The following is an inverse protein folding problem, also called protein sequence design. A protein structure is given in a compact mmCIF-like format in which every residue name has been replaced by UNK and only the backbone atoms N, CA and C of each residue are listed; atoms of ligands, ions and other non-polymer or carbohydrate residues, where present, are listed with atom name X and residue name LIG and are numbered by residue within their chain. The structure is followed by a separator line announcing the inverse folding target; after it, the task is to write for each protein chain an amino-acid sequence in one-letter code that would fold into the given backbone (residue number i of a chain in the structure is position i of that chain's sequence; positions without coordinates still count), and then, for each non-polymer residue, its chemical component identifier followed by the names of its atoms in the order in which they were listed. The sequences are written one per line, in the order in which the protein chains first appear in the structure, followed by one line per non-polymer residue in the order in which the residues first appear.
data_IF_576763464857
#
_entry.id   IF_576763464857
#
_cell.length_a   1.000
_cell.length_b   1.000
_cell.length_c   1.000
_cell.angle_alpha   90.00
_cell.angle_beta   90.00
_cell.angle_gamma   90.00
#
_symmetry.space_group_name_H-M   'P 1'
#
loop_
_entity.id
_entity.type
_entity.pdbx_description
1 polymer ?
#
# COMPACT_ATOMS: atom_id res chain seq x y z
N UNK A 1 -3.07 11.93 16.17
CA UNK A 1 -2.75 10.47 16.31
C UNK A 1 -3.08 9.17 17.28
N UNK A 2 -3.20 8.03 16.94
CA UNK A 2 -4.49 7.59 18.45
C UNK A 2 -3.23 7.18 19.47
N UNK A 3 -1.80 6.73 18.92
CA UNK A 3 -1.20 6.43 19.72
C UNK A 3 0.66 7.17 19.96
N UNK A 4 0.15 8.52 20.21
CA UNK A 4 1.15 9.27 20.34
C UNK A 4 2.36 8.89 21.60
N UNK A 5 1.93 8.35 22.46
CA UNK A 5 2.65 8.13 23.82
C UNK A 5 3.53 7.34 23.31
N UNK A 6 3.56 6.22 22.21
CA UNK A 6 5.03 5.37 21.34
C UNK A 6 5.54 6.42 20.54
N UNK A 7 5.29 7.78 19.75
CA UNK A 7 6.11 8.39 19.30
C UNK A 7 7.49 9.01 19.35
N UNK A 8 8.33 9.37 18.43
CA UNK A 8 9.75 10.08 18.98
C UNK A 8 9.38 10.91 17.47
N UNK A 9 10.74 11.93 17.85
CA UNK A 9 11.14 13.00 16.69
C UNK A 9 12.24 12.13 15.91
N UNK A 10 12.18 12.30 14.96
CA UNK A 10 13.84 11.70 14.28
C UNK A 10 14.07 12.94 13.07
N UNK A 11 15.33 13.54 13.53
CA UNK A 11 15.68 14.73 12.83
C UNK A 11 16.53 13.78 11.47
N UNK A 12 16.75 14.27 10.36
CA UNK A 12 17.83 14.06 9.21
C UNK A 12 17.85 15.32 8.98
N UNK A 13 19.15 16.05 8.78
CA UNK A 13 19.51 16.76 8.26
C UNK A 13 18.88 17.65 8.46
N UNK A 14 18.18 19.03 7.74
CA UNK A 14 17.23 19.89 8.74
C UNK A 14 15.78 19.47 8.77
N UNK A 15 15.25 18.22 8.06
CA UNK A 15 13.68 18.14 8.37
C UNK A 15 14.13 17.35 9.44
N UNK A 16 12.64 17.09 9.78
CA UNK A 16 11.99 16.25 11.16
C UNK A 16 11.08 15.35 10.61
N UNK A 17 10.56 14.29 11.46
CA UNK A 17 9.88 13.36 11.38
C UNK A 17 8.90 12.28 12.48
N UNK A 18 8.37 12.13 12.31
CA UNK A 18 7.36 11.20 13.50
C UNK A 18 7.75 10.21 13.07
N UNK A 19 8.25 9.16 14.17
CA UNK A 19 8.35 7.43 13.94
C UNK A 19 7.75 6.87 14.98
N UNK A 20 7.98 5.59 14.91
CA UNK A 20 7.51 4.73 16.14
C UNK A 20 8.52 3.91 16.68
N UNK A 21 9.19 4.29 17.33
CA UNK A 21 10.74 3.47 17.84
C UNK A 21 10.80 2.07 18.17
N UNK A 22 10.80 0.73 17.93
CA UNK A 22 10.66 -0.49 18.09
C UNK A 22 11.21 -0.83 18.96
N UNK A 23 12.86 -0.04 19.43
CA UNK A 23 13.72 -0.47 20.42
C UNK A 23 13.51 -0.01 21.55
N UNK A 24 12.42 0.66 21.50
CA UNK A 24 11.59 1.08 23.37
C UNK A 24 10.48 0.08 23.47
N UNK A 25 10.47 -0.72 22.87
CA UNK A 25 9.85 -2.33 23.50
C UNK A 25 11.01 -2.88 24.19
N UNK A 26 10.72 -3.61 24.78
CA UNK A 26 11.57 -4.37 25.74
C UNK A 26 11.23 -6.06 25.16
N UNK A 27 12.74 -6.34 24.62
CA UNK A 27 12.63 -7.72 24.22
C UNK A 27 12.75 -7.45 22.79
N UNK A 28 12.64 -6.33 22.05
CA UNK A 28 12.40 -6.08 20.46
C UNK A 28 13.28 -6.15 20.19
N UNK A 29 14.60 -6.14 20.75
CA UNK A 29 16.25 -6.63 19.87
C UNK A 29 16.36 -8.15 19.65
N UNK A 30 15.75 -8.97 20.13
CA UNK A 30 15.48 -10.13 19.84
C UNK A 30 14.98 -10.59 18.25
N UNK A 31 13.74 -10.06 18.23
CA UNK A 31 13.15 -10.33 17.08
C UNK A 31 14.11 -9.87 15.35
N UNK A 32 13.46 -10.82 14.77
CA UNK A 32 13.89 -10.58 13.45
C UNK A 32 13.14 -9.34 12.59
N UNK A 33 14.12 -9.34 12.03
CA UNK A 33 13.14 -7.67 11.00
C UNK A 33 11.71 -7.81 10.72
N UNK A 34 11.57 -8.63 10.14
CA UNK A 34 9.74 -9.01 9.89
C UNK A 34 9.43 -8.56 11.58
N UNK A 35 9.75 -9.38 12.03
CA UNK A 35 8.64 -9.29 13.42
C UNK A 35 8.27 -7.71 14.02
N UNK A 36 9.79 -6.93 13.75
CA UNK A 36 9.78 -5.40 13.87
C UNK A 36 9.31 -5.01 13.53
N UNK A 37 8.83 -5.00 11.92
CA UNK A 37 8.01 -4.42 11.38
C UNK A 37 6.80 -4.09 11.36
N UNK A 38 6.40 -5.61 11.60
CA UNK A 38 4.84 -5.90 12.41
C UNK A 38 4.66 -5.03 13.71
N UNK A 39 5.94 -5.22 14.52
CA UNK A 39 5.72 -4.60 15.78
C UNK A 39 5.33 -2.98 15.71
N UNK A 40 6.33 -2.33 14.91
CA UNK A 40 6.61 -0.78 14.24
C UNK A 40 4.49 -0.39 13.79
N UNK A 41 4.12 -1.57 12.91
CA UNK A 41 2.84 -1.39 12.11
C UNK A 41 1.65 -1.22 13.80
N UNK A 42 1.77 -2.04 14.64
CA UNK A 42 1.23 -2.77 16.09
C UNK A 42 0.95 -1.01 16.85
N UNK A 43 2.05 -0.61 17.09
CA UNK A 43 2.37 0.44 17.87
C UNK A 43 1.71 2.15 16.76
N UNK A 44 1.96 1.83 15.78
CA UNK A 44 1.20 3.29 14.77
C UNK A 44 -0.25 3.17 14.90
N UNK A 45 -0.68 2.01 14.12
CA UNK A 45 -2.02 1.73 14.16
C UNK A 45 -3.21 1.45 15.45
N UNK A 46 -2.64 0.40 16.21
CA UNK A 46 -3.56 0.09 17.46
C UNK A 46 -4.76 0.62 18.02
N UNK A 47 -5.82 0.54 17.93
CA UNK A 47 -6.97 1.62 18.37
C UNK A 47 -6.69 2.55 19.61
N UNK A 48 -6.49 1.50 20.23
CA UNK A 48 -5.80 2.87 21.35
C UNK A 48 -4.25 2.30 22.42
N UNK A 49 -3.93 3.07 22.86
CA UNK A 49 -2.01 3.05 23.49
C UNK A 49 -2.38 2.00 24.24
N UNK A 50 -3.25 1.49 24.82
CA UNK A 50 -3.68 -0.07 25.88
C UNK A 50 -3.30 -1.38 24.88
N UNK A 51 -4.18 -1.37 24.04
CA UNK A 51 -3.91 -2.29 23.22
C UNK A 51 -3.20 -2.37 22.03
N UNK A 52 -2.09 -1.24 21.92
CA UNK A 52 -0.90 -0.89 21.29
C UNK A 52 0.36 -1.98 22.17
N UNK A 53 -0.01 -1.83 23.83
CA UNK A 53 1.36 -2.11 24.42
C UNK A 53 0.71 -3.57 24.34
N UNK A 54 -0.58 -4.35 24.70
CA UNK A 54 -0.97 -5.55 24.59
C UNK A 54 -0.38 -6.62 23.58
N UNK A 55 -1.02 -5.81 22.08
CA UNK A 55 -0.43 -6.73 21.41
C UNK A 55 1.32 -6.56 20.92
N UNK A 56 1.59 -5.39 21.23
CA UNK A 56 3.56 -5.31 21.16
C UNK A 56 4.04 -6.25 21.98
N UNK A 57 3.42 -6.76 23.35
CA UNK A 57 3.82 -7.67 24.03
C UNK A 57 4.14 -8.75 23.71
N UNK A 58 2.52 -9.31 22.93
CA UNK A 58 2.17 -10.45 22.24
C UNK A 58 3.18 -10.56 20.92
N UNK A 59 3.49 -9.74 20.63
CA UNK A 59 4.48 -9.71 19.16
C UNK A 59 5.46 -10.10 19.51
N UNK A 60 6.44 -9.79 20.69
CA UNK A 60 7.71 -10.16 21.21
C UNK A 60 7.28 -11.97 21.80
N UNK A 61 6.69 -11.62 23.14
CA UNK A 61 6.49 -12.85 23.83
C UNK A 61 6.41 -14.10 22.32
N UNK A 62 5.74 -14.00 21.11
CA UNK A 62 5.43 -15.02 20.80
C UNK A 62 6.73 -14.96 19.70
N UNK A 63 7.21 -14.04 19.43
CA UNK A 63 8.75 -14.19 18.33
C UNK A 63 9.68 -14.66 18.93
N UNK A 64 10.05 -14.27 20.28
CA UNK A 64 11.05 -14.94 21.01
C UNK A 64 10.85 -15.85 21.45
N UNK A 65 9.22 -17.08 21.25
CA UNK A 65 9.41 -17.94 21.47
C UNK A 65 9.06 -19.52 20.57
N UNK A 66 9.45 -18.36 19.21
CA UNK A 66 9.35 -18.86 17.94
C UNK A 66 8.01 -19.98 17.98
N UNK A 67 7.04 -18.90 18.64
CA UNK A 67 5.35 -19.23 18.65
C UNK A 67 4.69 -19.14 17.46
N UNK A 68 3.57 -20.16 16.64
CA UNK A 68 2.87 -20.25 15.02
C UNK A 68 1.65 -20.39 15.64
N UNK A 69 0.69 -19.27 14.93
CA UNK A 69 -0.26 -19.02 14.95
C UNK A 69 -1.12 -18.26 16.29
N UNK A 70 -0.32 -17.10 16.67
CA UNK A 70 -0.26 -15.57 17.31
C UNK A 70 -0.75 -14.92 16.34
N UNK A 71 -2.06 -14.26 16.05
CA UNK A 71 -2.82 -13.54 15.73
C UNK A 71 -2.43 -11.81 15.89
N UNK A 72 -2.21 -11.07 14.75
CA UNK A 72 -2.10 -9.69 14.85
C UNK A 72 -2.41 -8.82 14.08
N UNK A 73 -3.30 -8.24 15.05
CA UNK A 73 -3.52 -6.39 13.49
C UNK A 73 -2.76 -6.29 12.85
N UNK A 74 -3.00 -6.29 11.23
CA UNK A 74 -2.10 -5.67 10.72
C UNK A 74 -3.19 -4.65 9.13
N UNK A 75 -2.01 -3.45 9.89
CA UNK A 75 -2.87 -2.52 8.96
C UNK A 75 -1.68 -1.91 7.37
N UNK A 76 -2.06 -2.09 6.16
CA UNK A 76 -1.22 -2.25 5.22
C UNK A 76 -0.66 -1.14 4.86
N UNK A 77 0.27 -0.67 4.54
CA UNK A 77 0.72 0.93 4.25
C UNK A 77 0.30 1.00 2.70
N UNK A 78 0.62 -0.19 1.69
CA UNK A 78 0.10 -0.31 0.24
C UNK A 78 -0.55 -1.53 0.10
N UNK A 79 -1.59 -1.16 -1.05
CA UNK A 79 -2.16 -2.37 -1.58
C UNK A 79 -1.68 -2.39 -3.18
N UNK A 80 -1.36 -3.91 -3.60
CA UNK A 80 -0.79 -4.00 -4.95
C UNK A 80 -1.65 -5.06 -5.39
N UNK A 81 -2.25 -4.34 -6.60
CA UNK A 81 -3.36 -5.16 -7.72
C UNK A 81 -2.78 -5.47 -8.83
N UNK A 82 -3.02 -6.80 -9.29
CA UNK A 82 -2.56 -7.25 -10.72
C UNK A 82 -4.26 -6.71 -11.09
N UNK A 83 -4.47 -6.21 -12.47
CA UNK A 83 -5.70 -6.04 -13.28
C UNK A 83 -6.85 -6.97 -13.27
N UNK A 84 -6.82 -8.30 -13.29
CA UNK A 84 -7.84 -9.18 -12.77
C UNK A 84 -7.87 -9.06 -11.68
N UNK A 85 -7.96 -9.06 -10.60
CA UNK A 85 -8.42 -8.75 -9.30
C UNK A 85 -8.60 -7.17 -8.69
N UNK A 86 -8.24 -6.46 -9.17
CA UNK A 86 -7.94 -5.30 -8.86
C UNK A 86 -8.88 -4.25 -10.04
N UNK A 87 -9.16 -4.40 -11.05
CA UNK A 87 -10.41 -3.84 -11.86
C UNK A 87 -11.63 -4.01 -11.27
N UNK A 88 -12.20 -5.11 -10.89
CA UNK A 88 -13.24 -5.11 -10.17
C UNK A 88 -13.76 -4.76 -8.79
N UNK A 89 -12.25 -4.34 -8.25
CA UNK A 89 -12.49 -3.64 -7.28
C UNK A 89 -12.46 -1.71 -7.16
N UNK A 90 -11.87 -1.60 -8.04
CA UNK A 90 -11.93 0.17 -8.94
C UNK A 90 -13.80 0.03 -9.37
N UNK A 91 -14.18 -1.32 -10.22
CA UNK A 91 -15.84 -1.07 -10.17
C UNK A 91 -16.74 -0.98 -8.81
N UNK A 92 -16.03 -1.14 -8.11
CA UNK A 92 -16.80 -1.30 -6.53
C UNK A 92 -16.35 0.28 -6.02
N UNK A 93 -15.93 0.61 -5.98
CA UNK A 93 -15.56 2.34 -5.90
C UNK A 93 -16.15 3.00 -6.44
N UNK A 94 -16.08 2.73 -8.08
CA UNK A 94 -17.02 3.69 -9.04
C UNK A 94 -18.47 3.90 -8.05
N UNK A 95 -19.17 2.40 -8.03
CA UNK A 95 -20.65 2.10 -8.03
C UNK A 95 -20.70 2.69 -6.52
N UNK A 96 -19.87 2.59 -5.34
CA UNK A 96 -19.67 3.34 -3.88
C UNK A 96 -20.13 4.72 -4.38
N UNK A 97 -19.60 5.78 -5.66
CA UNK A 97 -19.39 6.93 -5.56
C UNK A 97 -20.95 6.98 -6.08
N UNK A 98 -21.19 6.53 -6.71
CA UNK A 98 -22.63 6.73 -7.52
C UNK A 98 -23.69 6.33 -6.36
N UNK A 99 -23.81 5.41 -5.87
CA UNK A 99 -24.69 5.41 -4.60
C UNK A 99 -24.59 6.52 -3.43
N UNK A 100 -22.88 6.77 -3.04
CA UNK A 100 -22.83 8.20 -2.77
C UNK A 100 -23.62 10.06 -2.90
N UNK A 101 -23.69 9.48 -4.45
CA UNK A 101 -24.12 10.67 -4.44
C UNK A 101 -25.95 10.44 -4.30
N UNK A 102 -26.42 9.40 -4.96
CA UNK A 102 -27.41 9.45 -4.85
C UNK A 102 -28.52 9.07 -3.47
N UNK A 103 -27.40 8.62 -2.10
CA UNK A 103 -27.81 9.17 -1.02
C UNK A 103 -27.48 10.85 -0.67
N UNK A 104 -26.93 11.60 -1.34
CA UNK A 104 -27.21 13.26 -0.89
C UNK A 104 -25.37 13.78 -0.43
N UNK A 105 -24.66 12.27 -0.33
CA UNK A 105 -23.45 12.43 0.16
C UNK A 105 -22.42 13.40 -1.15
N UNK A 106 -21.18 13.53 -1.00
CA UNK A 106 -20.06 13.95 -1.75
C UNK A 106 -19.17 12.82 -2.08
N UNK A 107 -19.71 12.30 -3.23
CA UNK A 107 -18.63 10.90 -4.26
C UNK A 107 -17.00 11.17 -3.56
N UNK A 108 -16.60 12.03 -3.82
CA UNK A 108 -15.39 12.63 -4.02
C UNK A 108 -14.63 12.33 -2.54
N UNK A 109 -15.20 11.81 -1.60
CA UNK A 109 -15.05 11.53 -0.50
C UNK A 109 -14.78 9.79 -0.50
N UNK A 110 -15.35 8.77 -1.30
CA UNK A 110 -14.69 7.45 -1.13
C UNK A 110 -13.73 7.51 -2.13
N UNK A 111 -12.47 7.67 -1.70
CA UNK A 111 -11.00 7.04 -2.18
C UNK A 111 -10.49 5.79 -1.26
N UNK A 112 -9.35 5.25 -2.18
CA UNK A 112 -8.46 4.17 -1.02
C UNK A 112 -8.12 4.87 -0.21
N UNK A 113 -8.32 4.41 1.29
CA UNK A 113 -7.46 4.74 2.09
C UNK A 113 -5.86 4.79 2.49
N UNK A 114 -5.64 3.72 2.12
CA UNK A 114 -3.79 3.80 1.48
C UNK A 114 -3.52 3.69 0.16
N UNK A 115 -2.60 3.56 -0.24
CA UNK A 115 -2.39 4.01 -1.51
C UNK A 115 -2.86 2.33 -2.28
N UNK A 116 -2.42 2.49 -3.11
CA UNK A 116 -3.34 1.33 -4.25
C UNK A 116 -2.23 1.82 -5.72
N UNK A 117 -1.54 0.51 -5.86
CA UNK A 117 -0.72 0.26 -7.23
C UNK A 117 -1.82 -0.87 -8.13
N UNK A 118 -1.91 -0.85 -9.19
CA UNK A 118 -2.20 -1.73 -10.18
C UNK A 118 -1.56 -1.75 -11.08
N UNK A 119 -1.22 -3.28 -11.41
CA UNK A 119 -0.16 -3.42 -12.35
C UNK A 119 -0.91 -4.23 -13.54
N UNK A 120 -0.75 -3.75 -14.65
CA UNK A 120 -1.35 -4.76 -15.64
C UNK A 120 -0.80 -5.24 -16.29
N UNK A 121 -1.11 -6.84 -16.95
CA UNK A 121 -0.78 -8.15 -17.01
C UNK A 121 0.32 -7.70 -18.00
N UNK A 122 1.76 -8.09 -17.79
CA UNK A 122 3.20 -8.00 -18.82
C UNK A 122 2.57 -8.51 -19.99
N UNK A 123 1.88 -9.59 -20.37
CA UNK A 123 1.49 -10.84 -21.25
C UNK A 123 0.91 -9.75 -21.81
N UNK A 124 1.87 -9.30 -23.34
CA UNK A 124 1.45 -8.95 -24.57
C UNK A 124 1.09 -10.43 -25.71
N UNK A 125 0.19 -10.47 -26.06
CA UNK A 125 -0.15 -11.34 -27.26
C UNK A 125 0.65 -11.14 -28.41
N UNK A 126 1.39 -11.73 -28.85
CA UNK A 126 2.20 -11.60 -30.01
C UNK A 126 1.67 -12.78 -31.49
N UNK A 127 0.94 -11.38 -31.86
CA UNK A 127 0.33 -11.60 -32.84
C UNK A 127 1.32 -11.25 -34.05
N UNK A 128 1.93 -10.55 -34.06
CA UNK A 128 3.41 -10.52 -35.49
C UNK A 128 4.43 -10.96 -34.69
N UNK A 129 5.47 -11.43 -35.33
CA UNK A 129 6.63 -12.29 -34.79
C UNK A 129 7.82 -11.99 -35.57
N UNK A 130 8.74 -12.06 -35.51
CA UNK A 130 10.42 -12.38 -36.36
C UNK A 130 10.38 -10.96 -37.37
N UNK A 131 9.67 -10.16 -37.27
CA UNK A 131 9.91 -8.37 -37.80
C UNK A 131 10.52 -7.44 -36.99
N UNK A 132 11.15 -6.12 -37.71
CA UNK A 132 11.05 -4.99 -37.26
C UNK A 132 9.86 -4.12 -36.80
N UNK A 133 9.95 -4.03 -35.52
CA UNK A 133 8.39 -3.16 -35.07
C UNK A 133 7.15 -3.93 -34.91
N UNK A 134 7.38 -5.44 -34.94
CA UNK A 134 6.60 -6.09 -34.31
C UNK A 134 6.45 -5.83 -32.62
N UNK A 135 6.98 -5.33 -32.29
CA UNK A 135 6.83 -4.95 -30.48
C UNK A 135 5.60 -4.20 -30.08
N UNK A 136 5.89 -2.79 -31.61
CA UNK A 136 5.26 -1.24 -30.91
C UNK A 136 3.51 -2.05 -31.88
N UNK A 137 3.66 -2.95 -32.81
CA UNK A 137 2.46 -3.32 -33.71
C UNK A 137 1.44 -4.31 -32.39
N UNK A 138 2.42 -4.98 -31.78
CA UNK A 138 1.32 -5.85 -30.66
C UNK A 138 0.70 -5.02 -29.66
N UNK A 139 1.54 -3.99 -29.18
CA UNK A 139 1.17 -3.20 -28.60
C UNK A 139 -0.23 -2.38 -29.11
N UNK A 140 -0.18 -1.95 -30.39
CA UNK A 140 -1.56 -1.13 -31.41
C UNK A 140 -2.62 -2.41 -30.71
N UNK A 141 -1.95 -3.61 -31.05
CA UNK A 141 -3.32 -4.70 -30.95
C UNK A 141 -3.72 -4.70 -29.88
N UNK A 142 -2.75 -5.05 -28.68
CA UNK A 142 -3.31 -4.93 -26.91
C UNK A 142 -4.26 -3.86 -26.67
N UNK A 143 -4.16 -3.07 -27.11
CA UNK A 143 -4.96 -1.64 -26.60
C UNK A 143 -5.83 -1.22 -27.39
N UNK A 144 -6.00 -2.20 -29.04
CA UNK A 144 -7.46 -2.07 -29.61
C UNK A 144 -8.09 -3.33 -28.98
N UNK A 145 -8.04 -4.16 -28.81
CA UNK A 145 -8.34 -5.46 -27.84
C UNK A 145 -9.31 -4.94 -26.47
N UNK A 146 -8.28 -4.12 -25.63
CA UNK A 146 -8.82 -4.03 -24.08
C UNK A 146 -9.05 -2.36 -24.27
N UNK A 147 -9.41 -1.79 -24.88
CA UNK A 147 -9.56 -0.19 -25.05
C UNK A 147 -10.50 0.65 -23.73
N UNK A 148 -11.82 -0.70 -23.93
CA UNK A 148 -12.53 -0.13 -22.47
C UNK A 148 -12.00 -0.18 -21.01
N UNK A 149 -11.25 -1.19 -21.12
CA UNK A 149 -10.88 -1.22 -20.14
C UNK A 149 -9.45 -0.31 -19.49
N UNK A 150 -8.64 -0.46 -20.38
CA UNK A 150 -7.66 1.07 -20.23
C UNK A 150 -8.17 2.02 -20.46
N UNK A 151 -9.35 2.94 -20.96
CA UNK A 151 -10.19 3.55 -20.87
C UNK A 151 -10.76 3.86 -19.50
N UNK A 152 -10.82 3.04 -18.69
CA UNK A 152 -11.95 2.81 -17.58
C UNK A 152 -10.86 2.99 -15.98
N UNK A 153 -9.68 2.01 -16.42
CA UNK A 153 -8.19 2.24 -15.57
C UNK A 153 -7.43 3.99 -15.55
N UNK A 154 -7.54 4.08 -17.00
CA UNK A 154 -7.04 5.84 -16.49
C UNK A 154 -7.98 6.94 -16.16
N UNK A 155 -9.28 6.70 -16.16
CA UNK A 155 -10.43 7.57 -15.87
C UNK A 155 -10.43 6.90 -14.02
N UNK A 156 -10.06 5.80 -13.34
CA UNK A 156 -9.98 5.69 -12.08
C UNK A 156 -8.35 6.53 -11.50
N UNK A 157 -7.12 6.00 -12.25
CA UNK A 157 -6.14 7.20 -11.61
C UNK A 157 -6.65 8.28 -11.98
N UNK A 158 -6.68 9.03 -12.67
CA UNK A 158 -7.21 10.35 -13.01
C UNK A 158 -8.62 10.79 -11.69
N UNK A 159 -9.13 9.93 -11.29
CA UNK A 159 -10.20 9.99 -10.37
C UNK A 159 -10.63 10.59 -8.65
N UNK A 160 -9.32 8.66 -8.35
CA UNK A 160 -8.88 8.80 -6.98
C UNK A 160 -7.70 9.12 -7.06
N UNK A 161 -7.24 9.43 -5.74
CA UNK A 161 -6.46 10.63 -4.83
C UNK A 161 -4.96 9.56 -4.78
N UNK A 162 -5.60 8.29 -4.64
CA UNK A 162 -4.77 6.98 -4.06
C UNK A 162 -4.69 6.04 -4.68
N UNK A 163 -4.20 6.22 -5.89
CA UNK A 163 -4.40 5.27 -7.37
C UNK A 163 -2.98 5.15 -8.35
N UNK A 164 -2.27 4.90 -8.40
CA UNK A 164 -1.31 4.50 -9.49
C UNK A 164 -1.63 3.30 -10.39
N UNK A 165 -1.72 3.53 -12.00
CA UNK A 165 -1.99 2.45 -12.72
C UNK A 165 -0.49 2.49 -13.71
N UNK A 166 0.20 0.87 -13.49
CA UNK A 166 1.29 0.37 -14.49
C UNK A 166 0.79 0.24 -15.45
N UNK A 167 1.02 0.49 -16.73
CA UNK A 167 0.57 0.32 -17.93
C UNK A 167 0.95 -1.52 -18.59
N UNK A 168 0.50 -1.78 -19.71
CA UNK A 168 0.81 -3.43 -20.17
C UNK A 168 2.57 -3.07 -20.55
N UNK A 169 2.85 -4.24 -20.52
CA UNK A 169 4.36 -4.39 -21.30
C UNK A 169 4.98 -3.68 -20.90
N UNK A 170 5.51 -3.22 -19.49
CA UNK A 170 6.51 -3.17 -18.61
C UNK A 170 7.00 -4.16 -17.72
N UNK A 171 6.71 -5.23 -18.25
CA UNK A 171 7.67 -6.34 -17.85
C UNK A 171 6.93 -7.46 -16.27
N UNK A 172 7.64 -8.18 -16.15
CA UNK A 172 6.87 -9.04 -15.29
C UNK A 172 6.85 -8.10 -13.29
N UNK A 173 6.00 -7.26 -13.13
CA UNK A 173 5.97 -6.25 -11.94
C UNK A 173 5.29 -7.17 -10.99
N UNK A 174 4.13 -7.89 -11.12
CA UNK A 174 3.59 -8.67 -9.87
C UNK A 174 4.21 -9.79 -8.99
N UNK A 175 5.26 -10.69 -9.73
CA UNK A 175 6.02 -11.30 -9.31
C UNK A 175 7.45 -11.14 -8.63
N UNK A 176 8.13 -10.06 -9.39
CA UNK A 176 9.26 -9.83 -9.29
C UNK A 176 9.92 -8.61 -8.73
N UNK A 177 9.25 -7.21 -9.13
CA UNK A 177 9.52 -6.01 -9.16
C UNK A 177 8.60 -5.84 -7.56
N UNK A 178 8.01 -6.59 -6.47
CA UNK A 178 7.44 -5.57 -5.45
C UNK A 178 9.13 -5.02 -4.77
N UNK A 179 10.05 -5.57 -4.61
CA UNK A 179 11.28 -4.73 -4.07
C UNK A 179 11.64 -3.31 -5.04
N UNK A 180 11.12 -3.01 -6.05
CA UNK A 180 11.30 -1.93 -7.35
C UNK A 180 10.10 -0.73 -6.63
N UNK A 181 9.06 -1.62 -6.67
CA UNK A 181 7.57 -0.36 -6.31
C UNK A 181 7.89 -0.16 -4.90
N UNK A 182 7.97 -0.78 -3.79
CA UNK A 182 8.57 -0.97 -2.19
C UNK A 182 9.16 0.00 -2.20
N UNK A 183 9.08 0.94 -0.84
CA UNK A 183 9.71 1.76 -0.90
C UNK A 183 10.02 1.66 0.77
N UNK A 184 11.25 1.58 0.91
CA UNK A 184 11.54 0.83 2.85
C UNK A 184 10.79 1.40 3.59
N UNK A 185 11.04 3.41 3.66
CA UNK A 185 10.03 3.54 4.38
C UNK A 185 9.20 4.62 3.23
N UNK A 186 7.78 4.80 3.54
CA UNK A 186 7.00 5.93 3.58
C UNK A 186 7.23 7.16 4.26
N UNK A 187 6.26 7.89 3.75
CA UNK A 187 6.00 9.26 4.17
C UNK A 187 4.60 8.97 4.61
N UNK A 188 3.91 9.96 5.09
CA UNK A 188 2.10 9.64 5.33
C UNK A 188 1.85 10.69 4.38
N UNK A 189 0.49 10.56 3.74
CA UNK A 189 0.29 11.56 3.04
C UNK A 189 -0.23 12.90 3.74
N UNK A 190 -0.37 14.37 2.90
CA UNK A 190 -0.24 15.38 3.71
C UNK A 190 -1.66 15.63 4.47
N UNK A 191 -1.44 15.90 5.68
CA UNK A 191 -2.45 16.11 6.59
C UNK A 191 -2.53 14.42 7.68
N UNK A 192 -1.48 13.95 7.94
CA UNK A 192 -1.08 13.26 8.93
C UNK A 192 -0.19 13.39 9.27
N UNK A 193 -0.07 13.88 10.53
CA UNK A 193 1.10 14.85 11.09
C UNK A 193 1.23 14.26 12.95
N UNK A 194 2.38 13.71 13.35
CA UNK A 194 2.70 13.69 14.64
C UNK A 194 2.33 15.56 15.71
N UNK A 195 2.37 14.81 16.30
CA UNK A 195 1.56 15.78 17.82
C UNK A 195 1.97 17.05 17.34
N UNK A 196 3.62 17.23 17.01
CA UNK A 196 4.41 18.38 16.74
C UNK A 196 4.10 18.86 15.23
N UNK A 197 3.44 18.15 14.47
CA UNK A 197 3.00 18.96 13.17
C UNK A 197 3.89 18.19 12.19
N UNK A 198 4.99 17.50 12.54
CA UNK A 198 5.87 16.70 11.58
C UNK A 198 5.22 15.86 10.66
N UNK A 199 5.89 15.11 9.53
CA UNK A 199 5.19 13.99 9.23
C UNK A 199 5.60 12.91 9.15
N UNK A 200 4.47 12.08 9.34
CA UNK A 200 4.82 10.53 9.86
C UNK A 200 5.44 9.64 8.73
N UNK A 201 7.22 9.21 9.36
CA UNK A 201 7.61 7.72 8.50
C UNK A 201 7.52 6.57 8.97
N UNK A 202 7.51 5.91 8.04
CA UNK A 202 6.83 4.47 8.40
C UNK A 202 7.42 3.08 7.50
N UNK A 203 7.63 1.93 8.02
CA UNK A 203 7.62 1.31 7.02
C UNK A 203 7.07 0.83 5.71
N UNK A 204 7.28 0.88 5.02
CA UNK A 204 6.21 0.42 3.50
C UNK A 204 6.10 -1.26 3.97
N UNK A 205 4.86 -1.52 4.21
CA UNK A 205 4.10 -3.01 4.40
C UNK A 205 2.84 -3.18 3.39
N UNK A 206 3.70 -3.96 2.18
CA UNK A 206 2.47 -3.94 1.10
C UNK A 206 1.93 -5.43 1.36
N UNK A 207 0.16 -5.39 0.64
CA UNK A 207 -0.57 -6.76 0.75
C UNK A 207 -1.06 -6.59 -0.90
N UNK A 208 -0.49 -7.83 -1.35
CA UNK A 208 -0.71 -8.47 -2.83
C UNK A 208 -1.73 -8.89 -3.24
N UNK A 209 -2.17 -9.21 -4.46
CA UNK A 209 -2.56 -10.37 -5.23
C UNK A 209 -2.55 -10.48 -5.94
#
# INVERSE_FOLDING_TARGET
MKNEKFAATLSVGDAAYTYYPVERVEGSEKLPYALKVLLENVLRNAESPEAASDLAKRVVEAGCAGEVGSEVEFSPARVLFQDFTGVPVFVDFAVMREACADLGGDPKKINPQVPCDLVIDHSVIADVAGCDGCMDENMKLEFKRNGERYDFLKWAQESFENVRIVPPGQGICHQLNIEKFASVVMESPAGLTGADGTPVVYFDTLVGT
#
